data_IF_310980145941
#
_entry.id   IF_310980145941
#
_cell.length_a   1.000
_cell.length_b   1.000
_cell.length_c   1.000
_cell.angle_alpha   90.00
_cell.angle_beta   90.00
_cell.angle_gamma   90.00
#
_symmetry.space_group_name_H-M   'P 1'
#
loop_
_entity.id
_entity.type
_entity.pdbx_description
1 polymer ?
#
# COMPACT_ATOMS: atom_id res chain seq x y z
N UNK A 1 -21.71 10.14 -26.14
CA UNK A 1 -20.72 9.29 -25.26
C UNK A 1 -20.55 7.51 -26.34
N UNK A 2 -19.31 6.94 -25.78
CA UNK A 2 -18.81 5.47 -26.40
C UNK A 2 -19.21 4.63 -25.22
N UNK A 3 -19.83 3.79 -25.90
CA UNK A 3 -20.12 2.41 -24.75
C UNK A 3 -19.41 1.41 -25.01
N UNK A 4 -19.08 0.35 -24.18
CA UNK A 4 -18.30 -0.81 -23.98
C UNK A 4 -18.82 -1.58 -23.05
N UNK A 5 -18.74 -2.93 -22.84
CA UNK A 5 -19.08 -4.02 -22.44
C UNK A 5 -17.98 -5.18 -22.23
N UNK A 6 -17.92 -5.53 -20.80
CA UNK A 6 -16.83 -6.22 -20.62
C UNK A 6 -17.41 -7.02 -19.11
N UNK A 7 -16.86 -8.44 -18.98
CA UNK A 7 -17.35 -9.55 -18.17
C UNK A 7 -16.50 -8.47 -16.68
N UNK A 8 -15.37 -8.19 -16.52
CA UNK A 8 -14.78 -7.64 -15.56
C UNK A 8 -13.80 -5.96 -16.18
N UNK A 9 -13.96 -5.02 -15.32
CA UNK A 9 -13.28 -3.97 -15.76
C UNK A 9 -12.10 -3.97 -14.69
N UNK A 10 -10.85 -3.58 -14.69
CA UNK A 10 -9.96 -3.58 -14.07
C UNK A 10 -9.90 -1.70 -13.87
N UNK A 11 -9.88 -1.18 -13.17
CA UNK A 11 -9.42 0.53 -12.56
C UNK A 11 -8.13 0.42 -12.35
N UNK A 12 -7.15 1.08 -13.19
CA UNK A 12 -5.71 0.69 -12.89
C UNK A 12 -4.97 0.12 -13.57
N UNK A 13 -3.31 0.29 -14.06
CA UNK A 13 -2.54 -0.76 -14.94
C UNK A 13 -1.02 -1.17 -14.33
N UNK A 14 -0.95 -0.66 -12.84
CA UNK A 14 -0.11 -0.80 -11.94
C UNK A 14 0.21 -2.55 -11.78
N UNK A 15 1.03 -3.07 -11.00
CA UNK A 15 1.19 -4.14 -10.45
C UNK A 15 0.07 -5.09 -10.37
N UNK A 16 -1.43 -4.62 -9.58
CA UNK A 16 -2.00 -5.02 -8.96
C UNK A 16 -3.12 -5.25 -10.17
N UNK A 17 -3.23 -4.18 -11.13
CA UNK A 17 -4.02 -4.38 -12.47
C UNK A 17 -3.47 -5.35 -12.70
N UNK A 18 -2.70 -5.39 -13.79
CA UNK A 18 -2.12 -5.86 -14.90
C UNK A 18 -2.08 -8.02 -14.03
N UNK A 19 -1.89 -7.69 -12.72
CA UNK A 19 -1.69 -9.08 -12.51
C UNK A 19 -3.11 -9.98 -12.28
N UNK A 20 -3.97 -8.75 -11.68
CA UNK A 20 -5.57 -9.25 -11.79
C UNK A 20 -6.01 -9.25 -13.36
N UNK A 21 -5.74 -8.76 -13.87
CA UNK A 21 -6.75 -8.90 -15.36
C UNK A 21 -5.94 -10.19 -15.91
N UNK A 22 -5.11 -10.44 -15.95
CA UNK A 22 -4.38 -11.41 -16.41
C UNK A 22 -4.60 -13.07 -16.03
N UNK A 23 -4.97 -13.15 -14.77
CA UNK A 23 -5.81 -14.38 -13.85
C UNK A 23 -7.43 -13.95 -14.46
N UNK A 24 -7.99 -13.24 -15.28
CA UNK A 24 -9.49 -12.82 -15.54
C UNK A 24 -9.45 -13.48 -16.77
N UNK A 25 -8.29 -13.20 -17.52
CA UNK A 25 -8.36 -13.32 -18.99
C UNK A 25 -8.35 -15.03 -18.99
N UNK A 26 -6.71 -15.31 -18.23
CA UNK A 26 -6.82 -16.75 -17.87
C UNK A 26 -8.22 -18.28 -18.33
N UNK A 27 -8.95 -17.25 -17.19
CA UNK A 27 -10.26 -18.50 -16.43
C UNK A 27 -11.65 -18.04 -18.57
N UNK A 28 -10.73 -16.82 -19.67
CA UNK A 28 -12.06 -17.06 -20.65
C UNK A 28 -12.92 -16.01 -20.38
N UNK A 29 -12.50 -14.81 -19.66
CA UNK A 29 -13.56 -13.50 -19.09
C UNK A 29 -12.90 -12.69 -20.23
N UNK A 30 -13.97 -11.50 -20.41
CA UNK A 30 -13.73 -10.27 -20.97
C UNK A 30 -13.53 -9.10 -20.26
N UNK A 31 -11.99 -9.07 -20.17
CA UNK A 31 -11.40 -7.96 -19.56
C UNK A 31 -11.16 -6.68 -19.76
N UNK A 32 -11.46 -5.65 -19.11
CA UNK A 32 -11.13 -4.61 -19.93
C UNK A 32 -10.10 -3.41 -18.63
N UNK A 33 -9.28 -2.85 -19.04
CA UNK A 33 -8.48 -2.26 -18.30
C UNK A 33 -8.52 -0.94 -18.68
N UNK A 34 -8.92 0.07 -17.75
CA UNK A 34 -8.74 1.47 -17.79
C UNK A 34 -7.88 2.17 -16.96
N UNK A 35 -6.65 3.00 -17.74
CA UNK A 35 -5.44 3.15 -17.20
C UNK A 35 -5.37 5.35 -17.80
N UNK A 36 -5.58 5.66 -16.95
CA UNK A 36 -5.24 7.03 -16.65
C UNK A 36 -3.92 7.80 -17.49
N UNK A 37 -3.01 7.00 -17.12
CA UNK A 37 -1.59 7.39 -17.90
C UNK A 37 -1.51 6.94 -18.85
N UNK A 38 -0.02 7.61 -19.99
CA UNK A 38 0.40 7.14 -21.36
C UNK A 38 0.24 5.87 -21.54
N UNK A 39 0.84 5.29 -20.82
CA UNK A 39 1.54 3.83 -20.69
C UNK A 39 0.86 2.67 -19.97
N UNK A 40 1.08 1.94 -19.79
CA UNK A 40 0.55 0.30 -18.92
C UNK A 40 1.95 0.54 -17.84
N UNK A 41 1.58 0.14 -16.34
CA UNK A 41 2.81 -0.40 -15.29
C UNK A 41 2.83 0.56 -14.05
N UNK A 42 1.74 1.83 -14.08
CA UNK A 42 1.96 2.57 -12.61
C UNK A 42 3.41 3.15 -12.84
N UNK A 43 2.83 3.26 -11.40
CA UNK A 43 3.96 3.83 -10.32
C UNK A 43 5.22 2.76 -10.65
N UNK A 44 5.52 1.55 -10.92
CA UNK A 44 6.55 0.95 -10.73
C UNK A 44 7.49 0.94 -12.08
N UNK A 45 7.16 2.04 -12.94
CA UNK A 45 7.70 2.30 -14.13
C UNK A 45 8.91 3.56 -13.37
N UNK A 46 8.72 4.49 -12.66
CA UNK A 46 9.75 5.13 -12.11
C UNK A 46 10.74 4.61 -10.83
N UNK A 47 10.55 3.02 -10.67
CA UNK A 47 11.28 2.57 -9.66
C UNK A 47 12.51 1.74 -10.12
N UNK A 48 13.25 2.77 -10.95
CA UNK A 48 14.11 2.14 -11.43
C UNK A 48 15.31 1.38 -10.35
N UNK A 49 15.31 0.98 -9.39
CA UNK A 49 15.90 0.57 -7.93
C UNK A 49 15.96 -0.59 -8.21
N UNK A 50 16.76 -1.71 -7.49
CA UNK A 50 16.94 -3.01 -7.35
C UNK A 50 15.36 -3.11 -6.47
N UNK A 51 15.65 -4.45 -6.02
CA UNK A 51 14.46 -5.35 -5.13
C UNK A 51 12.79 -5.72 -5.49
N UNK A 52 12.91 -5.59 -6.53
CA UNK A 52 11.69 -6.10 -7.24
C UNK A 52 11.56 -7.83 -7.77
N UNK A 53 10.94 -9.19 -8.01
CA UNK A 53 10.62 -9.98 -8.17
C UNK A 53 10.93 -11.19 -7.75
N UNK A 54 11.37 -10.85 -6.46
CA UNK A 54 12.24 -11.59 -5.81
C UNK A 54 11.76 -12.80 -5.43
N UNK A 55 10.14 -12.78 -5.26
CA UNK A 55 9.29 -13.70 -5.33
C UNK A 55 8.12 -14.04 -5.85
N UNK A 56 8.15 -13.26 -6.71
CA UNK A 56 7.18 -13.53 -8.16
C UNK A 56 8.17 -14.17 -8.78
N UNK A 57 9.42 -13.89 -9.71
CA UNK A 57 10.42 -14.62 -10.54
C UNK A 57 11.35 -14.81 -9.95
N UNK A 58 12.01 -15.07 -8.84
CA UNK A 58 12.89 -15.89 -8.05
C UNK A 58 14.33 -15.13 -9.15
N UNK A 59 14.27 -13.82 -8.79
CA UNK A 59 15.30 -13.16 -9.99
C UNK A 59 15.17 -11.37 -9.18
N UNK A 60 16.01 -10.84 -9.30
CA UNK A 60 16.23 -9.18 -8.67
C UNK A 60 15.75 -8.40 -9.73
N UNK A 61 15.43 -7.43 -10.04
CA UNK A 61 14.76 -6.84 -11.13
C UNK A 61 14.60 -5.33 -10.51
N UNK A 62 14.92 -4.40 -11.74
CA UNK A 62 14.53 -2.99 -11.41
C UNK A 62 12.74 -2.97 -11.13
N UNK A 63 12.23 -1.55 -11.21
CA UNK A 63 10.35 -1.49 -11.25
C UNK A 63 10.26 -1.89 -12.57
N UNK A 64 10.72 -0.93 -13.72
CA UNK A 64 10.46 -1.38 -15.00
C UNK A 64 10.80 -2.87 -15.47
N UNK A 65 11.57 -3.34 -15.06
CA UNK A 65 12.34 -4.72 -15.80
C UNK A 65 10.67 -5.54 -15.29
N UNK A 66 10.54 -5.39 -13.86
CA UNK A 66 9.32 -6.40 -13.07
C UNK A 66 8.44 -5.79 -13.98
N UNK A 67 7.87 -5.13 -14.24
CA UNK A 67 6.21 -4.59 -14.56
C UNK A 67 6.44 -5.01 -16.02
N UNK A 68 7.74 -4.48 -16.98
CA UNK A 68 7.35 -5.29 -18.17
C UNK A 68 7.04 -6.55 -18.37
N UNK A 69 7.40 -7.72 -17.89
CA UNK A 69 7.03 -8.92 -17.80
C UNK A 69 5.65 -9.48 -17.32
N UNK A 70 4.75 -8.68 -16.90
CA UNK A 70 3.38 -8.32 -16.60
C UNK A 70 2.21 -7.53 -18.26
N UNK A 71 3.70 -6.70 -18.43
CA UNK A 71 3.02 -6.01 -20.04
C UNK A 71 3.06 -6.79 -20.75
N UNK A 72 4.26 -7.94 -21.22
CA UNK A 72 4.31 -8.36 -22.34
C UNK A 72 3.23 -9.55 -21.95
N UNK A 73 2.66 -10.01 -21.12
CA UNK A 73 1.62 -11.20 -20.60
C UNK A 73 0.50 -10.48 -21.12
N UNK A 74 0.05 -9.27 -21.04
CA UNK A 74 -1.72 -8.84 -21.51
C UNK A 74 -1.17 -8.51 -22.84
N UNK A 75 0.04 -8.20 -23.40
CA UNK A 75 -0.29 -8.00 -25.01
C UNK A 75 -0.31 -9.15 -25.87
N UNK A 76 0.57 -10.61 -24.91
CA UNK A 76 0.25 -11.97 -25.41
C UNK A 76 -0.97 -12.02 -25.50
N UNK A 77 -2.02 -11.94 -24.65
CA UNK A 77 -3.35 -12.46 -24.06
C UNK A 77 -3.83 -11.34 -24.90
N UNK A 78 -3.39 -10.56 -25.31
CA UNK A 78 -4.21 -9.69 -25.72
C UNK A 78 -5.67 -8.75 -25.31
N UNK A 79 -5.10 -8.79 -24.07
CA UNK A 79 -6.11 -8.20 -23.24
C UNK A 79 -6.37 -6.30 -23.76
N UNK A 80 -7.48 -5.98 -23.94
CA UNK A 80 -8.40 -4.82 -24.14
C UNK A 80 -7.81 -3.77 -23.24
N UNK A 81 -7.33 -2.46 -23.62
CA UNK A 81 -6.99 -1.61 -22.68
C UNK A 81 -7.25 -0.19 -23.09
N UNK A 82 -7.50 1.05 -22.10
CA UNK A 82 -7.54 2.31 -23.01
C UNK A 82 -6.32 3.45 -22.18
N UNK A 83 -5.44 3.49 -22.94
CA UNK A 83 -4.65 4.89 -22.22
C UNK A 83 -5.70 5.78 -21.87
N UNK A 84 -4.93 7.01 -21.35
CA UNK A 84 -5.54 8.24 -21.12
C UNK A 84 -6.82 8.43 -20.56
N UNK A 85 -7.32 7.54 -19.91
CA UNK A 85 -8.35 6.89 -19.64
C UNK A 85 -8.67 7.11 -18.04
N UNK A 86 -9.46 8.74 -17.74
CA UNK A 86 -9.55 8.60 -16.27
C UNK A 86 -11.24 8.43 -15.84
N UNK A 87 -11.01 7.66 -15.14
CA UNK A 87 -12.10 6.70 -14.17
C UNK A 87 -12.67 8.05 -12.97
N UNK A 88 -14.17 8.43 -13.55
CA UNK A 88 -15.17 9.60 -12.98
C UNK A 88 -15.41 9.60 -11.76
N UNK A 89 -16.32 8.23 -12.19
CA UNK A 89 -17.53 7.80 -11.50
C UNK A 89 -17.70 6.27 -11.40
N UNK A 90 -18.16 5.15 -10.87
CA UNK A 90 -18.56 3.95 -10.14
C UNK A 90 -19.48 3.25 -9.59
N UNK A 91 -20.60 3.03 -10.48
CA UNK A 91 -21.89 2.97 -9.68
C UNK A 91 -22.28 1.69 -9.14
N UNK A 92 -23.40 1.25 -8.39
CA UNK A 92 -23.37 0.21 -7.55
C UNK A 92 -23.76 -0.90 -8.61
N UNK A 93 -24.57 -0.72 -9.76
CA UNK A 93 -24.60 -1.65 -11.05
C UNK A 93 -23.86 -1.86 -11.78
N UNK A 94 -22.59 -1.65 -10.99
CA UNK A 94 -21.20 -1.75 -12.03
C UNK A 94 -20.98 -0.95 -13.18
N UNK A 95 -21.69 0.33 -13.46
CA UNK A 95 -21.23 0.88 -14.26
C UNK A 95 -19.84 1.84 -14.40
N UNK A 96 -18.73 1.69 -15.34
CA UNK A 96 -17.95 2.61 -15.04
C UNK A 96 -18.15 4.23 -15.98
N UNK A 97 -17.90 4.93 -15.22
CA UNK A 97 -17.72 6.23 -16.06
C UNK A 97 -16.26 6.85 -16.15
N UNK A 98 -16.03 7.15 -17.64
CA UNK A 98 -14.13 7.08 -17.58
C UNK A 98 -14.42 8.46 -18.74
N UNK A 99 -13.44 9.39 -18.47
CA UNK A 99 -13.01 10.18 -19.32
C UNK A 99 -11.81 10.38 -20.28
N UNK A 100 -12.11 10.41 -21.47
CA UNK A 100 -10.82 9.83 -22.56
C UNK A 100 -10.66 10.97 -23.43
N UNK A 101 -9.09 11.14 -23.75
CA UNK A 101 -8.81 11.86 -24.54
C UNK A 101 -9.19 12.00 -26.15
N UNK A 102 -9.11 10.93 -26.62
CA UNK A 102 -9.38 10.67 -28.20
C UNK A 102 -11.18 11.00 -28.31
N UNK A 103 -12.18 10.04 -27.45
CA UNK A 103 -13.15 9.09 -27.26
C UNK A 103 -14.14 10.01 -25.71
N UNK A 104 -13.59 10.99 -25.79
CA UNK A 104 -14.74 11.76 -24.88
C UNK A 104 -15.16 11.14 -23.70
N UNK A 105 -16.41 10.91 -23.72
CA UNK A 105 -16.79 10.34 -22.62
C UNK A 105 -17.41 8.92 -22.45
N UNK A 106 -17.03 7.99 -21.82
CA UNK A 106 -16.58 6.29 -21.89
C UNK A 106 -18.15 5.89 -21.17
N UNK A 107 -18.87 4.77 -21.13
CA UNK A 107 -19.85 4.36 -20.16
C UNK A 107 -19.05 3.01 -21.19
N UNK A 108 -18.56 2.05 -19.56
CA UNK A 108 -18.47 0.65 -19.76
C UNK A 108 -19.50 -0.27 -18.36
N UNK A 109 -20.04 -1.23 -18.99
CA UNK A 109 -21.16 -1.70 -17.95
C UNK A 109 -20.11 -3.04 -18.32
N UNK A 110 -20.13 -3.45 -16.25
CA UNK A 110 -19.52 -4.84 -16.22
C UNK A 110 -20.54 -5.70 -15.23
N UNK A 111 -20.33 -6.96 -15.28
CA UNK A 111 -20.65 -7.59 -14.05
C UNK A 111 -19.61 -7.59 -12.65
N UNK A 112 -18.26 -7.41 -13.51
CA UNK A 112 -17.59 -7.08 -12.01
C UNK A 112 -16.44 -6.04 -12.31
N UNK A 113 -16.17 -5.68 -11.01
CA UNK A 113 -14.83 -4.38 -11.20
C UNK A 113 -13.63 -5.17 -9.32
N UNK A 114 -12.31 -4.85 -10.44
CA UNK A 114 -11.83 -4.71 -9.78
C UNK A 114 -10.84 -2.80 -9.44
N UNK A 115 -10.73 -3.24 -8.34
CA UNK A 115 -10.41 -1.74 -7.96
C UNK A 115 -8.35 -1.69 -7.48
N UNK A 116 -8.01 -1.24 -8.38
CA UNK A 116 -6.46 -1.35 -8.26
C UNK A 116 -5.97 0.05 -9.32
N UNK A 117 -6.37 0.71 -7.88
CA UNK A 117 -5.86 2.57 -8.11
C UNK A 117 -4.82 2.77 -7.70
N UNK A 118 -4.29 2.29 -6.47
CA UNK A 118 -2.39 2.27 -5.99
C UNK A 118 -3.26 3.53 -4.50
N UNK A 119 -2.52 3.92 -4.52
CA UNK A 119 -2.27 4.99 -3.68
C UNK A 119 -1.87 6.89 -4.01
N UNK A 120 -1.81 7.95 -3.41
CA UNK A 120 -1.01 8.97 -3.15
C UNK A 120 -0.23 9.41 -2.23
N UNK A 121 0.57 10.01 -2.64
CA UNK A 121 1.86 10.47 -1.18
C UNK A 121 0.88 11.84 -0.29
N UNK A 122 1.03 11.49 0.53
CA UNK A 122 0.91 12.78 1.87
C UNK A 122 1.50 13.99 1.05
N UNK A 123 0.43 15.36 1.02
CA UNK A 123 1.54 16.33 1.12
C UNK A 123 1.65 17.10 1.72
N UNK A 124 2.33 18.58 1.41
CA UNK A 124 2.52 19.52 2.61
C UNK A 124 0.93 19.73 3.60
N UNK A 125 0.15 20.11 2.62
CA UNK A 125 -1.40 20.49 3.19
C UNK A 125 -1.92 19.19 3.91
N UNK A 126 -1.69 18.03 3.72
CA UNK A 126 -2.63 16.91 4.70
C UNK A 126 -1.40 17.02 5.80
N UNK A 127 -0.33 17.72 6.69
CA UNK A 127 0.82 17.54 7.69
C UNK A 127 0.84 19.25 8.19
N UNK A 128 0.15 19.97 7.39
CA UNK A 128 -0.18 21.31 7.20
C UNK A 128 1.36 21.85 8.27
N UNK A 129 2.06 21.93 7.41
CA UNK A 129 3.59 22.42 7.94
C UNK A 129 3.36 24.29 7.77
N UNK A 130 3.96 25.18 8.47
CA UNK A 130 4.06 26.04 8.54
C UNK A 130 4.79 27.16 7.40
N UNK A 131 4.16 28.21 7.25
CA UNK A 131 5.70 28.76 5.92
C UNK A 131 4.41 29.00 4.96
N UNK A 132 5.02 30.02 4.05
CA UNK A 132 5.16 30.22 2.61
C UNK A 132 5.19 28.75 1.68
N UNK A 133 4.02 29.05 0.78
CA UNK A 133 4.27 28.05 -0.20
C UNK A 133 5.30 27.98 -1.15
N UNK A 134 6.51 28.38 -1.63
CA UNK A 134 7.38 28.63 -2.78
C UNK A 134 7.21 27.43 -3.22
N UNK A 135 7.94 27.94 -4.53
CA UNK A 135 8.65 26.63 -5.20
C UNK A 135 9.25 26.13 -4.88
N UNK A 136 9.38 24.36 -4.95
CA UNK A 136 10.87 23.86 -4.08
C UNK A 136 10.26 22.76 -3.27
N UNK A 137 8.67 22.74 -3.56
CA UNK A 137 7.92 21.82 -1.98
C UNK A 137 7.59 20.34 -2.81
N UNK A 138 8.09 19.40 -3.06
CA UNK A 138 7.62 18.22 -3.69
C UNK A 138 7.19 16.53 -2.53
N UNK A 139 6.93 15.95 -2.89
CA UNK A 139 6.69 14.73 -2.16
C UNK A 139 7.52 14.14 -3.11
N UNK A 140 8.14 12.51 -2.65
CA UNK A 140 9.43 12.16 -2.76
C UNK A 140 9.35 11.15 -4.11
N UNK A 141 7.82 10.93 -4.25
CA UNK A 141 7.82 10.20 -5.63
C UNK A 141 7.35 10.75 -6.64
N UNK A 142 6.85 12.38 -6.20
CA UNK A 142 6.76 12.95 -7.62
C UNK A 142 8.28 13.79 -7.97
N UNK A 143 9.24 13.69 -7.07
CA UNK A 143 10.49 14.07 -7.31
C UNK A 143 10.98 13.14 -8.40
N UNK A 144 10.66 11.90 -7.82
CA UNK A 144 11.10 10.03 -7.98
C UNK A 144 10.97 10.19 -9.68
N UNK A 145 9.71 10.88 -10.33
CA UNK A 145 8.77 11.09 -11.69
C UNK A 145 9.92 11.87 -12.18
N UNK A 146 9.79 13.08 -12.10
CA UNK A 146 10.73 14.58 -12.58
C UNK A 146 12.39 13.69 -12.50
N UNK A 147 13.02 12.77 -12.02
CA UNK A 147 14.43 12.63 -12.07
C UNK A 147 14.21 11.52 -12.92
N UNK A 148 13.43 10.57 -12.57
CA UNK A 148 13.92 9.10 -13.57
C UNK A 148 12.68 9.17 -14.70
N UNK A 149 11.85 9.92 -14.98
CA UNK A 149 11.45 9.75 -16.14
C UNK A 149 11.17 10.88 -16.99
N UNK A 150 11.48 12.46 -16.77
CA UNK A 150 11.38 13.55 -16.96
C UNK A 150 12.32 13.75 -17.33
N UNK A 151 13.88 13.39 -16.75
CA UNK A 151 14.91 14.29 -16.55
C UNK A 151 15.64 15.66 -16.22
N UNK A 152 14.50 15.76 -15.07
CA UNK A 152 14.30 17.38 -14.71
C UNK A 152 14.92 16.86 -13.07
N UNK A 153 15.81 17.84 -12.31
CA UNK A 153 16.65 18.04 -11.31
C UNK A 153 15.76 18.93 -10.17
N UNK A 154 14.59 18.81 -9.45
CA UNK A 154 13.69 19.61 -8.86
C UNK A 154 14.60 20.91 -7.95
N UNK A 155 16.34 20.32 -7.69
CA UNK A 155 16.46 21.09 -6.96
C UNK A 155 17.91 20.60 -6.56
N UNK A 156 18.82 21.37 -5.83
CA UNK A 156 20.00 21.01 -5.67
C UNK A 156 20.68 20.59 -4.04
N UNK A 157 19.79 21.62 -3.25
CA UNK A 157 20.41 21.41 -2.15
C UNK A 157 18.86 20.70 -1.49
N UNK A 158 18.53 19.09 -0.96
CA UNK A 158 17.56 18.57 -0.50
C UNK A 158 17.61 18.55 1.08
N UNK A 159 16.55 19.00 1.56
CA UNK A 159 15.82 18.14 3.03
C UNK A 159 14.90 17.52 2.72
N UNK A 160 15.12 15.74 3.57
CA UNK A 160 13.96 15.09 3.10
C UNK A 160 13.22 14.90 4.31
N UNK A 161 11.67 15.05 4.44
CA UNK A 161 10.57 14.76 5.87
C UNK A 161 10.31 13.37 5.79
N UNK A 162 10.76 12.22 6.30
CA UNK A 162 10.25 11.23 6.82
C UNK A 162 11.47 9.94 6.07
N UNK A 163 11.88 8.79 6.69
CA UNK A 163 12.77 7.95 6.27
C UNK A 163 11.69 6.94 5.61
N UNK A 164 10.85 6.82 5.10
CA UNK A 164 10.38 6.09 4.62
C UNK A 164 11.21 5.29 3.70
N UNK A 165 10.63 4.48 2.95
CA UNK A 165 12.17 3.53 1.53
C UNK A 165 12.11 4.41 0.69
N UNK A 166 11.07 5.06 -0.27
CA UNK A 166 11.12 6.13 -1.06
C UNK A 166 11.60 7.56 -1.06
N UNK A 167 11.78 7.89 0.25
CA UNK A 167 12.60 9.34 0.95
C UNK A 167 13.93 8.64 1.29
N UNK A 168 14.41 7.75 1.17
CA UNK A 168 15.88 7.34 1.60
C UNK A 168 16.34 6.71 0.06
N UNK A 169 15.56 6.39 -1.04
CA UNK A 169 16.39 5.73 -1.92
C UNK A 169 16.05 6.76 -3.02
N UNK A 170 15.12 8.16 -2.57
CA UNK A 170 15.45 9.15 -3.30
C UNK A 170 16.79 10.12 -2.75
N UNK A 171 16.59 9.94 -1.59
CA UNK A 171 18.49 10.68 -0.70
C UNK A 171 19.86 9.75 -1.58
N UNK A 172 19.59 8.59 -1.79
CA UNK A 172 21.20 7.86 -2.30
C UNK A 172 20.44 8.83 -3.97
N UNK A 173 19.38 8.14 -5.08
CA UNK A 173 19.24 9.06 -6.07
C UNK A 173 19.74 10.16 -6.49
N UNK A 174 19.67 11.23 -5.61
CA UNK A 174 20.01 12.47 -6.08
C UNK A 174 21.49 13.00 -5.51
N UNK A 175 22.11 12.00 -4.45
CA UNK A 175 23.14 12.09 -4.27
C UNK A 175 24.29 11.86 -5.63
N UNK A 176 23.57 10.52 -6.52
CA UNK A 176 23.89 10.25 -7.64
C UNK A 176 24.10 10.80 -8.82
N UNK A 177 23.10 11.71 -8.76
CA UNK A 177 22.91 13.06 -9.41
C UNK A 177 23.94 14.37 -9.41
N UNK A 178 24.34 14.41 -8.20
CA UNK A 178 25.54 15.48 -7.76
C UNK A 178 24.63 16.25 -6.89
N UNK A 179 23.43 16.23 -6.31
CA UNK A 179 22.95 16.91 -5.48
C UNK A 179 23.26 16.77 -4.01
N UNK A 180 23.30 17.84 -3.07
CA UNK A 180 23.46 17.63 -1.70
C UNK A 180 22.18 17.77 -0.71
N UNK A 181 22.13 16.27 -0.10
CA UNK A 181 21.43 16.15 0.65
C UNK A 181 21.62 16.21 2.06
N UNK A 182 21.48 17.03 2.38
CA UNK A 182 21.52 18.10 3.40
C UNK A 182 21.53 16.79 4.99
N UNK A 183 20.06 16.17 5.21
CA UNK A 183 19.77 15.57 5.85
C UNK A 183 17.96 14.95 5.75
N UNK A 184 17.93 13.88 6.17
CA UNK A 184 16.63 12.98 6.63
C UNK A 184 15.90 13.50 7.32
N UNK A 185 15.15 13.88 7.97
CA UNK A 185 14.88 14.28 9.34
C UNK A 185 13.21 13.52 8.83
N UNK A 186 13.15 12.82 10.25
CA UNK A 186 12.22 11.68 10.84
C UNK A 186 11.73 11.67 12.30
N UNK A 187 10.28 11.83 12.35
CA UNK A 187 9.43 12.21 13.37
C UNK A 187 9.62 11.13 14.29
N UNK A 188 9.63 9.95 13.59
CA UNK A 188 9.95 8.97 14.98
C UNK A 188 11.40 8.30 15.43
N UNK A 189 11.61 8.06 16.45
CA UNK A 189 12.87 7.65 17.29
C UNK A 189 13.91 6.57 16.57
N UNK A 190 12.64 6.00 15.22
CA UNK A 190 13.80 5.03 14.78
C UNK A 190 13.17 4.93 13.12
N UNK A 191 13.80 4.47 12.37
CA UNK A 191 13.91 4.98 10.70
C UNK A 191 11.77 3.98 10.73
N UNK A 192 11.45 4.60 9.81
CA UNK A 192 10.05 4.51 9.52
C UNK A 192 10.21 3.24 7.85
N UNK A 193 11.25 3.39 7.06
CA UNK A 193 11.05 1.86 5.92
C UNK A 193 11.78 1.01 6.65
N UNK A 194 12.46 0.03 5.71
CA UNK A 194 13.46 -0.71 5.92
C UNK A 194 14.97 -0.63 5.69
N UNK A 195 14.93 -1.22 7.11
CA UNK A 195 16.55 -1.28 7.73
C UNK A 195 17.52 -1.29 6.83
N UNK A 196 17.50 -2.22 5.65
CA UNK A 196 18.75 -2.01 4.46
C UNK A 196 18.39 -0.58 3.20
N UNK A 197 17.34 -0.27 3.57
CA UNK A 197 17.60 0.76 3.10
C UNK A 197 18.42 2.29 3.81
N UNK A 198 18.08 2.16 5.10
CA UNK A 198 18.89 2.68 6.05
C UNK A 198 20.49 2.88 5.57
N UNK A 199 21.13 1.36 5.68
CA UNK A 199 21.90 1.13 5.46
C UNK A 199 22.82 1.92 4.00
N UNK A 200 22.20 0.87 2.57
CA UNK A 200 22.20 1.35 1.29
C UNK A 200 22.00 2.74 0.95
N UNK A 201 20.87 3.26 1.66
CA UNK A 201 20.69 4.54 1.32
C UNK A 201 21.44 6.39 1.99
N UNK A 202 21.74 6.18 3.02
CA UNK A 202 22.45 6.99 4.04
C UNK A 202 23.71 6.69 4.37
N UNK A 203 23.62 5.75 5.14
CA UNK A 203 25.09 5.43 5.88
C UNK A 203 26.11 5.09 4.29
N UNK A 204 26.02 4.07 3.91
CA UNK A 204 27.24 4.22 2.64
C UNK A 204 27.49 5.74 1.87
N UNK A 205 26.21 6.81 2.19
CA UNK A 205 26.86 7.84 1.48
C UNK A 205 27.15 9.15 2.19
N UNK A 206 27.04 8.82 3.81
CA UNK A 206 27.33 9.68 5.10
C UNK A 206 25.78 10.56 5.02
N UNK A 207 25.05 10.57 4.56
CA UNK A 207 23.66 11.63 4.71
C UNK A 207 23.05 11.60 5.93
N UNK A 208 23.14 12.49 6.85
CA UNK A 208 22.66 12.47 7.99
C UNK A 208 21.00 12.05 8.58
N UNK A 209 21.05 11.24 8.89
CA UNK A 209 19.53 10.99 9.70
C UNK A 209 19.12 11.62 10.68
N UNK A 210 18.17 12.42 11.28
CA UNK A 210 18.20 13.15 12.32
C UNK A 210 16.56 12.78 12.55
N UNK A 211 16.21 11.83 13.72
CA UNK A 211 15.60 11.23 14.39
C UNK A 211 14.81 12.25 15.45
N UNK A 212 13.69 11.63 15.82
CA UNK A 212 12.60 12.46 16.77
C UNK A 212 12.65 14.17 16.83
N UNK A 213 12.93 14.70 15.30
CA UNK A 213 12.45 15.73 14.86
C UNK A 213 11.49 15.88 13.67
N UNK A 214 10.58 17.10 13.43
CA UNK A 214 9.94 17.17 12.13
C UNK A 214 10.06 18.74 11.82
N UNK A 215 9.85 19.04 10.80
CA UNK A 215 9.65 20.22 9.82
C UNK A 215 9.24 21.24 9.89
N UNK A 216 8.71 21.96 11.21
CA UNK A 216 8.02 23.20 11.95
C UNK A 216 7.81 24.50 11.00
N UNK A 217 9.00 24.55 10.20
CA UNK A 217 8.54 26.15 9.56
C UNK A 217 9.45 26.00 8.11
N UNK A 218 9.00 26.22 7.34
CA UNK A 218 9.13 26.61 5.84
C UNK A 218 9.44 28.20 5.22
N UNK A 219 10.87 28.27 5.32
CA UNK A 219 11.48 29.46 4.58
C UNK A 219 11.60 29.94 3.28
N UNK A 220 11.48 31.05 2.72
CA UNK A 220 11.02 31.35 1.13
C UNK A 220 9.84 32.13 0.76
N UNK A 221 9.89 32.59 -0.22
CA UNK A 221 8.76 33.27 -0.54
C UNK A 221 8.59 32.39 -2.30
N UNK A 222 9.46 32.77 -3.13
CA UNK A 222 9.28 32.12 -3.99
C UNK A 222 10.08 31.21 -4.39
N UNK A 223 10.98 30.74 -3.84
CA UNK A 223 11.60 29.25 -3.40
C UNK A 223 11.68 29.04 -2.23
N UNK A 224 11.83 27.68 -1.87
CA UNK A 224 12.27 27.34 -0.56
C UNK A 224 13.78 27.92 -0.17
N UNK A 225 14.75 28.23 0.72
CA UNK A 225 15.00 29.09 1.23
C UNK A 225 16.21 28.18 2.17
N UNK A 226 15.15 27.33 2.74
CA UNK A 226 15.35 26.46 4.01
C UNK A 226 14.00 26.01 5.00
N UNK A 227 14.51 25.62 6.07
CA UNK A 227 13.61 24.49 6.74
C UNK A 227 14.10 25.05 7.93
N UNK A 228 13.33 25.06 9.17
CA UNK A 228 13.64 24.99 10.52
C UNK A 228 12.67 23.67 11.12
N UNK A 229 13.85 22.59 11.63
CA UNK A 229 13.53 21.46 12.28
C UNK A 229 13.44 21.73 14.17
N UNK A 230 12.68 21.29 14.17
CA UNK A 230 12.68 21.12 16.06
C UNK A 230 12.65 19.64 16.13
N UNK A 231 12.61 19.59 17.58
CA UNK A 231 12.73 17.75 18.31
C UNK A 231 10.83 17.85 18.63
N UNK A 232 10.80 16.66 18.93
CA UNK A 232 9.51 16.04 19.63
C UNK A 232 9.43 15.13 20.78
N UNK A 233 8.80 15.53 21.44
CA UNK A 233 8.33 14.58 22.73
C UNK A 233 7.78 12.87 21.96
N UNK A 234 7.71 12.32 23.07
CA UNK A 234 6.71 10.80 22.91
C UNK A 234 5.25 10.67 21.93
N UNK A 235 4.42 12.22 22.36
CA UNK A 235 3.42 12.59 22.05
C UNK A 235 3.52 13.27 20.64
N UNK A 236 4.75 13.43 20.05
CA UNK A 236 4.88 14.21 19.28
C UNK A 236 4.34 15.56 19.00
N UNK A 237 4.52 16.22 20.16
CA UNK A 237 4.58 17.88 20.95
C UNK A 237 5.65 18.28 20.72
N UNK A 238 6.09 19.51 19.81
CA UNK A 238 7.14 20.22 19.33
C UNK A 238 8.22 21.14 20.82
N UNK A 239 9.31 20.49 21.19
CA UNK A 239 9.85 20.89 22.35
C UNK A 239 10.53 22.39 22.05
N UNK A 240 10.02 23.00 22.78
CA UNK A 240 10.27 24.75 22.13
C UNK A 240 12.22 25.07 23.07
N UNK A 241 12.41 25.92 22.00
CA UNK A 241 14.23 25.63 22.27
C UNK A 241 14.75 24.78 21.63
N UNK A 242 14.16 23.96 20.89
CA UNK A 242 14.78 23.22 20.21
C UNK A 242 15.34 22.77 18.53
N UNK A 243 14.96 23.79 18.46
CA UNK A 243 15.10 24.66 16.80
C UNK A 243 16.07 24.79 16.06
N UNK A 244 16.76 24.15 14.68
CA UNK A 244 17.58 24.15 13.88
C UNK A 244 16.85 24.64 12.65
N UNK A 245 17.75 25.85 12.24
CA UNK A 245 17.29 26.20 10.54
C UNK A 245 18.25 24.93 10.02
N UNK A 246 17.94 24.72 8.54
CA UNK A 246 18.65 23.69 7.81
C UNK A 246 18.23 24.61 6.46
N UNK A 247 19.72 25.10 5.77
CA UNK A 247 19.83 25.56 4.32
C UNK A 247 19.50 24.54 3.42
N UNK A 248 18.44 24.73 2.51
CA UNK A 248 17.92 24.11 1.45
C UNK A 248 17.44 24.79 0.50
N UNK A 249 17.49 24.27 -0.57
CA UNK A 249 16.29 25.06 -1.80
C UNK A 249 14.95 24.02 -2.12
N UNK A 250 15.11 22.60 -1.73
CA UNK A 250 13.82 21.90 -1.54
C UNK A 250 13.81 20.90 -0.72
N UNK A 251 12.25 20.93 -0.38
CA UNK A 251 11.76 20.11 0.59
C UNK A 251 11.30 18.92 -0.14
N UNK A 252 11.39 17.56 -0.11
CA UNK A 252 11.07 16.53 -0.10
C UNK A 252 10.22 15.92 0.75
N UNK A 253 8.74 15.54 0.68
CA UNK A 253 8.09 14.95 1.83
C UNK A 253 8.00 13.53 1.63
N UNK A 254 8.44 12.42 2.32
CA UNK A 254 8.33 11.06 2.20
C UNK A 254 7.70 10.38 3.65
N UNK A 255 6.26 11.27 4.08
CA UNK A 255 5.32 11.05 5.18
C UNK A 255 3.95 10.34 5.26
N UNK A 256 4.12 9.19 4.10
CA UNK A 256 3.65 7.87 4.19
C UNK A 256 2.39 7.94 2.76
N UNK A 257 1.96 7.55 2.66
CA UNK A 257 0.80 7.46 1.46
C UNK A 257 -0.72 7.00 2.39
N UNK A 258 -1.45 7.62 1.04
CA UNK A 258 -3.05 7.25 1.65
C UNK A 258 -3.60 6.99 0.25
N UNK A 259 -4.47 5.53 0.49
CA UNK A 259 -5.30 4.80 -0.54
C UNK A 259 -6.44 5.61 -0.97
N UNK A 260 -5.96 5.46 -2.88
CA UNK A 260 -7.05 6.00 -3.86
C UNK A 260 -8.17 5.63 -3.53
N UNK A 261 -9.26 5.98 -2.85
CA UNK A 261 -10.44 5.47 -2.31
C UNK A 261 -11.57 6.37 -2.82
N UNK A 262 -11.49 7.79 -3.34
CA UNK A 262 -12.57 8.18 -3.87
C UNK A 262 -13.88 8.09 -4.72
N UNK A 263 -13.41 7.15 -5.55
CA UNK A 263 -14.38 6.75 -6.30
C UNK A 263 -15.01 5.36 -5.88
N UNK A 264 -14.14 4.18 -4.57
CA UNK A 264 -14.73 3.61 -3.92
C UNK A 264 -15.74 4.39 -3.14
N UNK A 265 -15.65 5.20 -2.68
CA UNK A 265 -16.85 6.24 -1.68
C UNK A 265 -17.76 6.32 -2.66
N UNK A 266 -18.11 6.82 -3.44
CA UNK A 266 -18.31 7.26 -4.32
C UNK A 266 -19.72 6.39 -4.72
N UNK A 267 -19.16 5.19 -5.16
CA UNK A 267 -19.81 4.07 -5.24
C UNK A 267 -20.35 3.45 -4.31
N UNK A 268 -20.19 4.21 -3.02
CA UNK A 268 -20.87 3.37 -1.68
C UNK A 268 -20.28 2.30 -0.95
N UNK A 269 -18.85 1.78 -1.12
CA UNK A 269 -18.61 1.23 -0.74
C UNK A 269 -18.00 1.80 0.87
N UNK A 270 -17.80 1.22 1.91
CA UNK A 270 -17.05 1.30 3.49
C UNK A 270 -15.74 0.90 3.15
N UNK A 271 -14.92 2.36 3.61
CA UNK A 271 -13.80 2.19 3.76
C UNK A 271 -13.38 1.72 5.44
N UNK A 272 -12.52 1.27 5.79
CA UNK A 272 -11.44 0.86 7.20
C UNK A 272 -10.87 1.75 7.60
N UNK A 273 -10.07 1.47 8.79
CA UNK A 273 -8.80 2.70 9.57
C UNK A 273 -8.67 2.74 8.79
N UNK A 274 -7.59 2.08 8.23
CA UNK A 274 -5.98 2.15 7.50
C UNK A 274 -6.74 2.81 5.99
N UNK A 275 -7.81 3.31 5.55
CA UNK A 275 -8.32 4.09 4.67
C UNK A 275 -8.42 3.23 2.68
N UNK A 276 -8.25 2.08 3.26
CA UNK A 276 -8.51 1.03 2.25
C UNK A 276 -9.70 0.53 2.31
N UNK A 277 -10.94 -0.43 0.87
CA UNK A 277 -11.71 -0.44 1.91
C UNK A 277 -12.38 -1.53 2.27
N UNK A 278 -13.35 -1.69 3.16
CA UNK A 278 -13.90 -3.18 3.92
C UNK A 278 -13.71 -4.50 3.09
N UNK A 279 -13.46 -5.54 2.88
CA UNK A 279 -13.25 -6.66 2.41
C UNK A 279 -13.11 -7.80 2.84
N UNK A 280 -14.04 -8.65 2.44
CA UNK A 280 -13.82 -9.97 2.64
C UNK A 280 -12.96 -10.70 2.31
N UNK A 281 -12.86 -12.19 2.92
CA UNK A 281 -11.60 -13.26 2.85
C UNK A 281 -11.15 -13.17 0.90
N UNK A 282 -12.41 -12.71 0.70
CA UNK A 282 -12.09 -12.85 -1.20
C UNK A 282 -11.83 -11.95 -1.63
N UNK A 283 -11.65 -10.62 -0.76
CA UNK A 283 -11.17 -9.36 -1.68
C UNK A 283 -12.46 -8.43 -2.04
N UNK A 284 -13.55 -9.06 -2.04
CA UNK A 284 -14.84 -8.78 -2.08
C UNK A 284 -15.26 -7.32 -1.34
N UNK A 285 -15.41 -6.07 -2.00
CA UNK A 285 -15.90 -5.02 -0.81
C UNK A 285 -17.18 -5.12 -0.41
N UNK A 286 -17.73 -4.30 0.10
CA UNK A 286 -19.09 -4.25 0.86
C UNK A 286 -20.12 -3.54 -0.26
N UNK A 287 -19.49 -3.40 -1.74
CA UNK A 287 -20.20 -3.76 -2.84
C UNK A 287 -20.11 -5.21 -3.51
N UNK A 288 -21.35 -5.80 -3.75
CA UNK A 288 -21.23 -7.21 -4.39
C UNK A 288 -20.57 -6.90 -5.93
N UNK A 289 -19.41 -8.30 -5.42
CA UNK A 289 -19.01 -7.87 -7.40
C UNK A 289 -17.96 -6.96 -7.85
N UNK A 290 -17.97 -6.07 -6.67
CA UNK A 290 -16.46 -4.90 -6.49
C UNK A 290 -15.26 -5.42 -5.64
N UNK A 291 -14.23 -5.90 -6.01
CA UNK A 291 -12.83 -6.16 -5.23
C UNK A 291 -12.42 -5.32 -5.65
N UNK A 292 -10.99 -5.10 -4.72
CA UNK A 292 -10.06 -4.37 -4.22
C UNK A 292 -8.18 -5.09 -4.01
N UNK A 293 -7.54 -4.51 -4.84
CA UNK A 293 -6.28 -5.08 -4.26
C UNK A 293 -5.21 -3.92 -4.64
N UNK A 294 -4.01 -4.27 -3.92
CA UNK A 294 -2.55 -3.41 -3.73
C UNK A 294 -3.06 -2.49 -3.19
N UNK A 295 -2.38 -0.95 -3.27
CA UNK A 295 -2.06 -0.41 -2.05
C UNK A 295 -3.43 0.77 -2.13
N UNK A 296 -4.51 0.51 -3.26
CA UNK A 296 -5.97 0.83 -2.56
C UNK A 296 -6.64 0.13 -1.30
N UNK A 297 -6.59 -0.85 -1.25
CA UNK A 297 -6.69 -1.89 -0.08
C UNK A 297 -5.84 -1.75 0.79
N UNK A 298 -4.78 -1.22 0.89
CA UNK A 298 -3.28 -1.53 1.99
C UNK A 298 -1.86 -1.46 1.15
N UNK A 299 -1.30 -0.27 1.61
CA UNK A 299 0.03 -0.36 1.47
C UNK A 299 0.76 -1.29 1.87
N UNK A 300 1.50 -1.82 0.79
CA UNK A 300 2.81 -3.00 1.04
C UNK A 300 3.94 -2.46 0.64
N UNK A 301 5.00 -3.53 1.13
CA UNK A 301 6.46 -2.87 1.09
C UNK A 301 6.78 -3.34 -0.15
N UNK A 302 6.19 -4.77 -0.45
CA UNK A 302 7.08 -5.06 -1.54
C UNK A 302 6.25 -5.24 -3.28
N UNK A 303 6.49 -5.06 -4.28
CA UNK A 303 5.28 -5.58 -4.93
C UNK A 303 5.19 -6.81 -5.84
N UNK A 304 6.11 -7.68 -4.88
CA UNK A 304 5.55 -8.97 -5.24
C UNK A 304 4.40 -9.68 -4.59
N UNK A 305 3.94 -8.97 -3.46
CA UNK A 305 2.99 -8.95 -2.66
C UNK A 305 1.84 -8.15 -3.28
N UNK A 306 1.73 -7.19 -3.90
CA UNK A 306 0.83 -6.60 -4.34
C UNK A 306 0.08 -7.63 -5.47
N UNK A 307 1.18 -8.28 -6.11
CA UNK A 307 0.82 -8.79 -7.69
C UNK A 307 0.23 -10.28 -6.54
N UNK A 308 0.89 -10.97 -5.98
CA UNK A 308 0.36 -11.86 -5.52
C UNK A 308 -1.20 -11.81 -5.13
N UNK A 309 -1.28 -10.48 -4.25
CA UNK A 309 -2.79 -10.09 -3.63
C UNK A 309 -3.93 -10.07 -4.92
N UNK A 310 -3.23 -9.35 -6.21
CA UNK A 310 -3.99 -8.87 -7.19
C UNK A 310 -4.26 -10.15 -7.80
N UNK A 311 -3.79 -11.28 -8.06
CA UNK A 311 -3.68 -12.81 -8.36
C UNK A 311 -4.73 -12.85 -7.64
N UNK A 312 -4.89 -13.57 -6.35
CA UNK A 312 -5.74 -13.77 -5.54
C UNK A 312 -7.31 -12.69 -5.87
N UNK A 313 -7.01 -11.33 -5.96
CA UNK A 313 -8.69 -10.85 -6.22
C UNK A 313 -9.26 -11.39 -7.56
N UNK A 314 -8.19 -11.21 -8.74
CA UNK A 314 -8.56 -11.52 -9.52
C UNK A 314 -9.53 -13.14 -10.20
N UNK A 315 -9.17 -14.12 -8.99
CA UNK A 315 -9.31 -15.56 -9.26
C UNK A 315 -10.80 -15.09 -8.59
N UNK A 316 -10.94 -14.81 -7.41
CA UNK A 316 -11.97 -14.67 -6.75
C UNK A 316 -13.10 -13.51 -7.59
N UNK A 317 -12.57 -12.98 -8.11
CA UNK A 317 -13.58 -12.31 -9.37
C UNK A 317 -14.49 -13.32 -9.96
N UNK A 318 -13.12 -14.09 -10.94
CA UNK A 318 -14.05 -15.34 -12.03
C UNK A 318 -14.58 -15.95 -11.36
N UNK A 319 -14.29 -16.54 -9.80
CA UNK A 319 -15.59 -17.54 -8.80
C UNK A 319 -16.75 -16.63 -9.00
N UNK A 320 -16.63 -15.81 -8.72
CA UNK A 320 -17.64 -14.62 -8.19
C UNK A 320 -18.87 -14.63 -9.68
N UNK A 321 -18.49 -14.31 -10.70
CA UNK A 321 -19.12 -14.43 -12.00
C UNK A 321 -19.22 -16.03 -12.11
N UNK A 322 -18.57 -16.75 -12.40
CA UNK A 322 -19.14 -17.94 -12.66
C UNK A 322 -19.86 -19.11 -11.43
N UNK A 323 -19.66 -18.91 -10.20
CA UNK A 323 -21.02 -19.16 -9.46
C UNK A 323 -21.35 -18.43 -8.56
N UNK A 324 -21.33 -17.21 -8.43
CA UNK A 324 -22.25 -16.21 -7.96
C UNK A 324 -23.18 -14.87 -8.51
N UNK A 325 -22.92 -15.03 -9.38
CA UNK A 325 -23.43 -13.27 -10.35
C UNK A 325 -24.71 -13.62 -11.09
N UNK A 326 -25.59 -13.06 -10.59
CA UNK A 326 -26.97 -13.07 -10.59
C UNK A 326 -27.94 -14.22 -9.99
N UNK A 327 -27.20 -14.47 -8.78
CA UNK A 327 -27.59 -15.23 -7.75
C UNK A 327 -28.33 -14.61 -6.56
N UNK A 328 -29.69 -14.81 -6.08
CA UNK A 328 -29.62 -14.77 -4.56
C UNK A 328 -28.47 -15.22 -3.58
N UNK A 329 -27.87 -14.58 -3.07
CA UNK A 329 -27.14 -15.46 -2.04
C UNK A 329 -27.78 -15.29 -0.44
N UNK A 330 -27.51 -16.71 0.03
CA UNK A 330 -27.89 -16.22 1.88
C UNK A 330 -26.75 -16.04 2.56
N UNK A 331 -27.03 -15.28 3.07
CA UNK A 331 -25.90 -14.74 3.97
C UNK A 331 -25.83 -15.45 5.62
N UNK A 332 -24.73 -16.45 5.13
CA UNK A 332 -25.02 -17.29 5.98
C UNK A 332 -23.45 -16.51 6.95
N UNK A 333 -23.67 -16.52 8.12
CA UNK A 333 -22.61 -15.85 8.96
C UNK A 333 -21.65 -14.90 8.98
N UNK A 334 -21.06 -14.16 9.09
CA UNK A 334 -19.74 -13.63 8.96
C UNK A 334 -19.17 -13.19 10.55
N UNK A 335 -17.49 -13.59 10.16
CA UNK A 335 -16.85 -13.65 11.31
C UNK A 335 -15.72 -12.10 11.42
N UNK A 336 -15.94 -11.22 12.01
CA UNK A 336 -15.28 -10.11 11.89
C UNK A 336 -13.95 -9.82 12.28
N UNK A 337 -13.12 -9.60 12.31
CA UNK A 337 -11.37 -9.35 12.48
C UNK A 337 -11.54 -8.00 12.58
N UNK A 338 -10.83 -8.65 13.65
CA UNK A 338 -10.68 -7.35 14.89
C UNK A 338 -9.17 -6.79 15.50
N UNK A 339 -8.34 -6.06 14.98
CA UNK A 339 -6.93 -5.53 15.56
C UNK A 339 -7.16 -5.38 16.78
N UNK A 340 -6.48 -5.88 18.13
CA UNK A 340 -5.95 -5.74 19.04
C UNK A 340 -4.82 -5.43 19.26
N UNK A 341 -3.83 -5.81 20.62
CA UNK A 341 -2.93 -5.15 20.95
C UNK A 341 -1.47 -5.43 20.16
N UNK A 342 -0.96 -4.08 20.27
CA UNK A 342 0.18 -3.78 19.15
C UNK A 342 -0.40 -4.41 17.33
N UNK A 343 -1.52 -3.79 17.01
CA UNK A 343 -2.08 -4.82 15.90
C UNK A 343 -2.68 -2.97 15.18
N UNK A 344 -2.45 -2.52 13.99
CA UNK A 344 -3.04 -1.09 13.52
C UNK A 344 -3.85 -1.74 12.83
N UNK A 345 -4.26 -2.16 12.17
CA UNK A 345 -5.42 -2.91 11.43
C UNK A 345 -5.40 -4.38 11.17
N UNK A 346 -5.88 -5.32 10.42
CA UNK A 346 -6.57 -6.30 9.95
C UNK A 346 -7.13 -6.29 8.40
N UNK A 347 -6.43 -7.19 7.48
CA UNK A 347 -7.40 -7.47 6.19
C UNK A 347 -6.94 -9.03 6.34
N UNK A 348 -8.29 -10.24 6.45
CA UNK A 348 -9.73 -9.42 5.70
C UNK A 348 -10.36 -8.41 6.71
N UNK A 349 -11.45 -7.86 6.86
CA UNK A 349 -11.92 -7.00 7.73
C UNK A 349 -12.97 -8.03 8.09
N UNK A 350 -13.69 -8.84 7.92
CA UNK A 350 -14.37 -10.16 7.69
C UNK A 350 -14.14 -11.12 7.26
N UNK A 351 -14.41 -12.40 7.76
CA UNK A 351 -14.80 -13.75 7.01
C UNK A 351 -16.17 -14.04 6.38
N UNK A 352 -16.46 -14.56 5.19
CA UNK A 352 -17.27 -15.15 4.65
C UNK A 352 -17.37 -16.60 5.24
N UNK A 353 -18.84 -17.29 5.76
CA UNK A 353 -18.58 -18.51 5.78
C UNK A 353 -18.95 -19.72 4.97
N UNK A 354 -19.59 -19.21 4.07
CA UNK A 354 -20.15 -19.64 2.37
C UNK A 354 -19.13 -20.17 1.77
N UNK A 355 -17.93 -19.31 1.79
CA UNK A 355 -17.17 -19.16 0.34
C UNK A 355 -15.56 -19.09 0.74
N UNK A 356 -15.83 -20.51 0.83
CA UNK A 356 -14.35 -20.69 1.67
C UNK A 356 -13.36 -21.43 0.80
N UNK A 357 -12.52 -20.73 0.21
CA UNK A 357 -10.88 -21.05 -0.24
C UNK A 357 -10.42 -21.80 1.34
N UNK A 358 -9.83 -23.13 0.90
CA UNK A 358 -9.19 -23.54 2.37
C UNK A 358 -7.76 -23.11 3.20
N UNK A 359 -7.66 -21.53 2.76
CA UNK A 359 -6.42 -20.85 3.14
C UNK A 359 -7.40 -19.46 3.34
N UNK A 360 -7.09 -18.58 4.72
CA UNK A 360 -7.22 -17.25 4.30
C UNK A 360 -5.67 -16.94 5.07
N UNK A 361 -5.79 -15.73 4.21
CA UNK A 361 -4.64 -14.99 4.31
C UNK A 361 -4.99 -13.90 5.10
N UNK A 362 -4.32 -13.46 6.55
CA UNK A 362 -4.63 -12.55 7.15
C UNK A 362 -3.20 -11.42 6.83
N UNK A 363 -3.92 -10.21 6.43
CA UNK A 363 -2.40 -9.30 6.59
C UNK A 363 -2.63 -8.45 7.28
N UNK A 364 -1.60 -7.39 8.43
CA UNK A 364 -1.85 -6.40 8.90
C UNK A 364 -0.06 -5.86 9.69
N UNK A 365 -0.36 -4.07 10.17
CA UNK A 365 1.16 -3.93 10.71
C UNK A 365 0.66 -3.59 12.11
N UNK A 366 1.84 -3.76 12.62
CA UNK A 366 1.96 -3.29 14.33
C UNK A 366 2.10 -1.87 14.70
N UNK A 367 1.58 -1.61 15.55
CA UNK A 367 1.58 0.18 15.76
C UNK A 367 3.07 0.60 15.92
N UNK A 368 3.98 -0.38 17.02
CA UNK A 368 5.53 -0.42 17.35
C UNK A 368 6.26 -1.09 17.42
N UNK A 369 7.77 -1.18 17.27
CA UNK A 369 8.09 -2.11 17.15
C UNK A 369 8.81 -2.57 18.53
N UNK A 370 8.66 -4.12 18.09
CA UNK A 370 8.72 -5.24 19.32
C UNK A 370 9.42 -6.16 19.24
N UNK A 371 10.32 -6.83 20.07
CA UNK A 371 10.86 -8.39 20.16
C UNK A 371 10.77 -9.08 21.07
N UNK A 372 10.78 -10.73 20.52
CA UNK A 372 10.52 -11.83 21.36
C UNK A 372 9.11 -11.49 20.97
N UNK A 373 8.22 -11.75 20.30
CA UNK A 373 6.62 -11.28 20.42
C UNK A 373 5.99 -12.89 20.29
N UNK A 374 4.94 -12.89 20.58
CA UNK A 374 3.93 -14.05 19.71
C UNK A 374 2.70 -13.12 18.81
N UNK A 375 2.47 -13.62 18.32
CA UNK A 375 1.44 -13.18 17.67
C UNK A 375 0.12 -14.18 17.78
N UNK A 376 -1.23 -14.00 18.03
CA UNK A 376 -2.15 -14.66 18.57
C UNK A 376 -3.57 -14.18 17.54
N UNK A 377 -4.42 -15.17 17.13
CA UNK A 377 -5.60 -15.09 17.42
C UNK A 377 -6.69 -15.71 18.76
N UNK A 378 -7.70 -15.10 18.83
CA UNK A 378 -8.20 -15.31 19.74
C UNK A 378 -9.87 -14.95 19.45
N UNK A 379 -10.93 -15.82 20.08
CA UNK A 379 -12.89 -14.93 20.19
C UNK A 379 -12.43 -14.13 20.95
N UNK A 380 -13.63 -13.90 21.60
CA UNK A 380 -14.63 -12.80 22.17
C UNK A 380 -14.59 -13.17 23.81
N UNK A 381 -13.79 -14.45 24.07
CA UNK A 381 -13.93 -14.87 25.68
C UNK A 381 -12.63 -14.81 25.44
N UNK A 382 -11.54 -14.64 25.04
CA UNK A 382 -10.37 -14.29 25.07
C UNK A 382 -9.72 -15.48 24.86
N UNK A 383 -10.42 -17.01 24.66
CA UNK A 383 -9.36 -18.28 24.17
C UNK A 383 -8.71 -18.07 22.69
N UNK A 384 -7.45 -18.64 23.19
CA UNK A 384 -6.22 -18.69 21.69
C UNK A 384 -6.58 -19.89 20.93
N UNK A 385 -7.38 -19.43 19.50
CA UNK A 385 -7.20 -20.27 18.44
C UNK A 385 -5.90 -20.60 17.66
N UNK A 386 -5.24 -19.42 17.77
CA UNK A 386 -4.19 -19.35 16.71
C UNK A 386 -2.77 -19.02 17.38
N UNK A 387 -1.79 -19.22 17.39
CA UNK A 387 -0.65 -18.83 17.90
C UNK A 387 0.42 -18.92 17.05
N UNK A 388 1.39 -18.08 16.83
CA UNK A 388 2.80 -18.16 16.15
C UNK A 388 3.93 -17.16 16.75
N UNK A 389 5.03 -17.85 17.03
CA UNK A 389 6.13 -16.87 17.67
C UNK A 389 6.75 -16.15 16.29
N UNK A 390 7.56 -15.03 17.24
CA UNK A 390 7.93 -13.46 15.94
C UNK A 390 9.48 -13.23 16.77
N UNK A 391 10.27 -13.12 16.29
CA UNK A 391 11.73 -12.72 16.82
C UNK A 391 11.57 -11.49 16.94
N UNK A 392 11.17 -10.40 15.99
CA UNK A 392 10.58 -9.25 15.80
C UNK A 392 9.85 -8.64 14.98
N UNK A 393 8.95 -7.59 15.48
CA UNK A 393 8.33 -6.72 14.47
C UNK A 393 8.39 -5.32 14.41
N UNK A 394 8.26 -4.83 13.29
CA UNK A 394 8.32 -3.23 12.56
C UNK A 394 6.99 -2.26 11.74
N UNK A 395 7.03 -1.71 12.72
CA UNK A 395 5.60 -0.99 11.81
C UNK A 395 5.58 -0.76 10.17
N UNK A 396 7.12 -1.08 9.32
CA UNK A 396 7.34 -1.08 8.30
C UNK A 396 7.01 -2.15 7.50
N UNK A 397 6.88 -3.20 8.12
CA UNK A 397 7.04 -4.70 7.75
C UNK A 397 5.28 -5.26 7.89
N UNK A 398 4.91 -5.00 6.75
CA UNK A 398 3.44 -6.19 7.21
C UNK A 398 3.81 -7.34 7.33
N UNK A 399 2.91 -8.27 8.36
CA UNK A 399 2.90 -9.53 8.56
C UNK A 399 1.52 -10.35 7.97
N UNK A 400 2.00 -11.48 6.98
CA UNK A 400 1.17 -12.19 6.19
C UNK A 400 1.12 -13.66 7.09
N UNK A 401 -0.31 -13.80 7.85
CA UNK A 401 -0.40 -15.30 8.28
C UNK A 401 -1.65 -15.84 7.25
N UNK A 402 -0.97 -17.25 7.03
CA UNK A 402 -2.18 -17.73 6.37
C UNK A 402 -2.20 -19.27 7.21
N UNK A 403 -3.64 -19.25 7.13
CA UNK A 403 -3.99 -20.43 8.06
C UNK A 403 -5.48 -21.02 7.16
N UNK A 404 -5.18 -21.72 7.32
CA UNK A 404 -6.47 -23.02 6.87
C UNK A 404 -7.95 -23.03 7.61
N UNK A 405 -8.61 -23.14 6.87
CA UNK A 405 -9.66 -22.01 7.67
C UNK A 405 -10.44 -23.34 8.25
N UNK A 406 -10.65 -24.50 7.54
CA UNK A 406 -11.08 -25.81 8.48
C UNK A 406 -10.76 -26.00 9.82
N UNK A 407 -9.38 -25.81 10.10
CA UNK A 407 -8.61 -25.60 11.79
C UNK A 407 -9.51 -24.44 12.51
N UNK A 408 -9.29 -23.19 11.64
CA UNK A 408 -9.69 -22.06 12.77
C UNK A 408 -11.04 -22.19 12.72
N UNK A 409 -12.25 -22.40 11.51
CA UNK A 409 -13.20 -22.77 11.82
C UNK A 409 -13.74 -23.94 13.08
N UNK A 410 -13.28 -24.44 13.42
CA UNK A 410 -13.32 -25.60 14.47
C UNK A 410 -13.25 -25.16 15.68
N UNK A 411 -12.50 -24.07 15.92
CA UNK A 411 -12.28 -23.40 16.66
C UNK A 411 -12.99 -22.16 17.28
N UNK A 412 -13.71 -21.24 16.20
CA UNK A 412 -14.24 -20.15 16.77
C UNK A 412 -15.93 -20.66 16.68
N UNK A 413 -15.89 -20.17 18.03
CA UNK A 413 -17.64 -20.39 18.62
C UNK A 413 -18.33 -19.10 18.28
N UNK A 414 -17.50 -17.65 18.02
CA UNK A 414 -17.92 -16.33 17.95
C UNK A 414 -17.96 -15.71 16.84
N UNK A 415 -18.90 -14.76 16.92
CA UNK A 415 -18.83 -13.81 15.25
C UNK A 415 -17.50 -13.13 15.29
N UNK A 416 -16.83 -12.86 15.98
CA UNK A 416 -15.61 -11.92 16.14
C UNK A 416 -14.36 -12.42 16.53
N UNK A 417 -13.42 -12.61 15.64
CA UNK A 417 -12.06 -12.78 16.21
C UNK A 417 -11.01 -11.38 16.21
N UNK A 418 -9.92 -11.75 17.44
CA UNK A 418 -8.89 -10.34 17.55
C UNK A 418 -7.75 -10.95 17.00
N UNK A 419 -6.95 -10.08 16.46
CA UNK A 419 -5.43 -10.67 15.77
C UNK A 419 -4.94 -9.29 17.08
N UNK A 420 -3.72 -10.28 17.67
CA UNK A 420 -3.07 -9.55 18.65
C UNK A 420 -1.39 -9.77 18.40
N UNK A 421 -1.00 -9.22 18.18
CA UNK A 421 0.64 -9.07 18.87
C UNK A 421 1.28 -8.41 20.22
N UNK A 422 1.77 -9.48 21.06
CA UNK A 422 2.19 -9.30 22.12
C UNK A 422 3.30 -10.51 23.31
N UNK A 423 4.11 -9.06 24.24
CA UNK A 423 5.21 -9.94 24.32
C UNK A 423 5.23 -11.25 24.67
N UNK A 424 6.19 -11.85 24.42
CA UNK A 424 6.31 -13.48 25.00
C UNK A 424 6.41 -14.00 26.18
N UNK A 425 5.35 -14.33 26.71
CA UNK A 425 5.80 -14.80 28.30
C UNK A 425 7.29 -15.30 28.70
N UNK A 426 7.77 -14.59 29.36
CA UNK A 426 8.95 -15.38 29.89
C UNK A 426 8.86 -16.40 30.19
N UNK A 427 9.64 -17.19 29.86
CA UNK A 427 9.58 -18.75 30.09
C UNK A 427 10.30 -18.85 31.42
N UNK A 428 10.44 -18.71 32.44
CA UNK A 428 11.04 -19.04 33.89
C UNK A 428 11.56 -20.65 33.27
N UNK A 429 12.87 -20.06 33.32
CA UNK A 429 13.63 -21.19 33.12
C UNK A 429 13.85 -21.93 34.39
N UNK A 430 13.01 -22.89 34.87
CA UNK A 430 13.50 -24.09 36.12
C UNK A 430 14.80 -23.97 36.04
N UNK A 431 15.50 -23.90 37.51
CA UNK A 431 16.93 -24.20 37.01
C UNK A 431 17.55 -25.19 37.37
N UNK A 432 16.93 -26.45 36.71
CA UNK A 432 16.97 -27.94 36.99
C UNK A 432 17.51 -28.80 36.53
N UNK A 433 17.89 -28.07 35.13
CA UNK A 433 18.84 -28.97 34.20
C UNK A 433 20.47 -28.11 33.93
N UNK A 434 21.18 -27.96 35.12
CA UNK A 434 22.81 -28.25 35.11
C UNK A 434 23.04 -29.49 35.84
N UNK A 435 23.19 -30.37 35.60
CA UNK A 435 24.13 -31.32 36.22
C UNK A 435 24.71 -32.23 35.18
#
# INVERSE_FOLDING_TARGET
>A
MKSYKADVVVVGSGAAGLASAIEVKNADLRVLILERDKELGGITLQCIHNGFGLKEFQEELTGPEYIQRFINQVLDLKIPYLLDTMVIEITKDKKVYAVNNEEGLIEVQAKSIILAMGCRERTRGAINIPGFRPAGIYTAGQAQRFVNIEGYLPGNRYVILGSGDIGMIMARRLTWEGCEVKAVVEILPYVSGLLRNQVQCLEDYNIPLITSYTVTKIHGKDRVQGVTISKVDRNFDRIIGSEKFIECDTLLLSVGLIPENELTLNAGADLSKNGGPIVDNNLETTIEGVFACGNVLQVHDLVDLVSAEAKRAGKNTVDYIKKRYGKEISSQGKIQCIAGENVNYVKPDYIKKDDLSNEIIFTFRVNSPDRRVQIQIKDEQNNVIYKRKKVYVIPSEMIELKINFEELEKKIESEKIIIEVIPRPEVLIEEDEMI
#
